data_IF_078797669987
#
_entry.id   IF_078797669987
#
_cell.length_a   1.000
_cell.length_b   1.000
_cell.length_c   1.000
_cell.angle_alpha   90.00
_cell.angle_beta   90.00
_cell.angle_gamma   90.00
#
_symmetry.space_group_name_H-M   'P 1'
#
loop_
_entity.id
_entity.type
_entity.pdbx_description
1 polymer ?
#
# COMPACT_ATOMS: atom_id res chain seq x y z
N UNK A 1 11.65 16.34 2.07
CA UNK A 1 11.22 15.65 2.26
C UNK A 1 10.19 15.63 3.61
N UNK A 2 8.98 16.56 3.31
CA UNK A 2 7.67 16.59 4.40
C UNK A 2 6.85 15.73 4.47
N UNK A 3 6.99 14.29 5.18
CA UNK A 3 6.47 13.34 5.70
C UNK A 3 5.71 14.14 6.50
N UNK A 4 4.44 13.24 5.95
CA UNK A 4 2.91 13.95 6.49
C UNK A 4 2.69 13.35 8.16
N UNK A 5 3.97 13.32 8.91
CA UNK A 5 3.42 12.41 10.05
C UNK A 5 2.85 13.30 11.09
N UNK A 6 2.24 12.42 11.49
CA UNK A 6 0.99 13.08 12.60
C UNK A 6 1.57 12.50 14.01
N UNK A 7 2.92 13.58 14.66
CA UNK A 7 3.57 13.11 15.63
C UNK A 7 2.26 12.90 17.01
N UNK A 8 1.19 14.31 16.93
CA UNK A 8 0.86 14.25 17.91
C UNK A 8 -0.47 13.06 18.16
N UNK A 9 -1.21 12.24 16.73
CA UNK A 9 -2.00 11.40 16.65
C UNK A 9 -1.15 10.21 16.96
N UNK A 10 0.04 9.85 16.53
CA UNK A 10 0.62 8.50 16.31
C UNK A 10 1.25 8.50 17.97
N UNK A 11 1.46 9.38 18.72
CA UNK A 11 1.71 8.87 20.10
C UNK A 11 0.32 8.70 20.75
N UNK A 12 -1.02 9.45 20.56
CA UNK A 12 -1.84 8.88 21.09
C UNK A 12 -2.35 7.40 20.61
N UNK A 13 -2.14 7.01 19.63
CA UNK A 13 -2.34 5.86 19.37
C UNK A 13 -0.90 4.90 19.54
N UNK A 14 -0.17 5.26 20.21
CA UNK A 14 1.05 4.34 20.88
C UNK A 14 0.46 4.27 22.17
N UNK A 15 -0.32 5.12 22.87
CA UNK A 15 -0.42 5.12 24.12
C UNK A 15 -1.97 4.05 24.29
N UNK A 16 -2.81 4.41 23.37
CA UNK A 16 -3.54 3.15 23.45
C UNK A 16 -3.18 1.73 23.04
N UNK A 17 -2.05 1.50 22.35
CA UNK A 17 -1.66 0.44 22.28
C UNK A 17 -0.58 -0.47 23.44
N UNK A 18 -0.27 0.28 23.71
CA UNK A 18 0.53 0.22 25.48
C UNK A 18 -0.71 -0.30 26.04
N UNK A 19 -1.58 0.74 26.51
CA UNK A 19 -2.91 0.33 27.47
C UNK A 19 -2.27 0.86 28.83
N UNK A 20 -2.63 -0.50 29.84
CA UNK A 20 -2.23 -0.77 31.00
C UNK A 20 -0.91 -0.85 31.54
N UNK A 21 -0.17 -1.95 30.18
CA UNK A 21 1.36 -2.45 29.99
C UNK A 21 2.46 -1.00 30.64
N UNK A 22 3.46 -1.77 30.79
CA UNK A 22 4.58 -0.90 31.22
C UNK A 22 5.47 -0.47 29.88
N UNK A 23 5.84 0.57 29.54
CA UNK A 23 6.09 0.56 28.11
C UNK A 23 7.61 -0.19 27.76
N UNK A 24 8.32 -0.73 28.77
CA UNK A 24 9.39 -1.42 28.46
C UNK A 24 8.92 -3.12 28.18
N UNK A 25 8.02 -3.18 28.83
CA UNK A 25 7.70 -4.92 28.31
C UNK A 25 7.30 -4.64 26.91
N UNK A 26 6.36 -3.46 26.42
CA UNK A 26 5.45 -3.09 25.08
C UNK A 26 7.23 -2.97 24.26
N UNK A 27 8.05 -2.44 24.70
CA UNK A 27 8.91 -2.05 23.48
C UNK A 27 9.65 -3.60 23.44
N UNK A 28 9.86 -4.25 24.41
CA UNK A 28 10.72 -5.43 24.38
C UNK A 28 10.09 -6.60 23.73
N UNK A 29 8.54 -6.47 23.78
CA UNK A 29 7.22 -7.05 22.96
C UNK A 29 7.55 -6.87 21.41
N UNK A 30 7.54 -5.73 21.35
CA UNK A 30 7.56 -4.65 19.97
C UNK A 30 8.72 -5.16 19.37
N UNK A 31 10.30 -5.56 19.94
CA UNK A 31 11.58 -5.55 19.15
C UNK A 31 12.31 -4.11 19.12
N UNK A 32 11.58 -2.68 19.92
CA UNK A 32 11.92 -2.18 19.82
C UNK A 32 12.60 -0.88 21.25
N UNK A 33 13.37 -0.54 21.20
CA UNK A 33 14.34 0.09 22.44
C UNK A 33 13.28 0.88 22.95
N UNK A 34 13.44 1.03 24.21
CA UNK A 34 12.69 1.67 25.51
C UNK A 34 12.98 3.47 25.17
N UNK A 35 14.11 3.64 24.47
CA UNK A 35 14.78 4.98 24.31
C UNK A 35 13.84 5.46 23.07
N UNK A 36 13.43 4.58 22.17
CA UNK A 36 13.19 4.76 20.77
C UNK A 36 11.52 5.22 20.93
N UNK A 37 11.01 3.92 21.48
CA UNK A 37 9.35 3.98 21.78
C UNK A 37 9.42 5.23 22.72
N UNK A 38 9.80 5.79 23.80
CA UNK A 38 9.42 7.03 24.36
C UNK A 38 9.60 8.30 24.17
N UNK A 39 10.58 8.50 23.03
CA UNK A 39 11.03 9.22 22.25
C UNK A 39 9.46 9.58 21.20
N UNK A 40 8.54 8.53 20.52
CA UNK A 40 7.66 8.54 19.80
C UNK A 40 6.93 9.41 20.15
N UNK A 41 6.64 8.71 21.72
CA UNK A 41 5.39 9.06 22.94
C UNK A 41 5.88 10.77 23.24
N UNK A 42 6.92 10.77 23.32
CA UNK A 42 6.87 12.30 23.55
C UNK A 42 7.13 13.70 22.51
N UNK A 43 6.49 12.75 21.23
CA UNK A 43 6.72 13.67 19.98
C UNK A 43 8.47 14.19 19.72
N UNK A 44 8.92 13.58 19.95
CA UNK A 44 10.49 14.15 20.22
C UNK A 44 11.49 13.65 18.66
N UNK A 45 10.82 12.76 18.07
CA UNK A 45 11.12 12.15 16.67
C UNK A 45 10.94 12.81 15.60
N UNK A 46 11.21 13.83 14.98
CA UNK A 46 10.75 14.30 13.51
C UNK A 46 10.71 13.32 12.02
N UNK A 47 11.34 12.06 12.12
CA UNK A 47 11.44 11.06 11.07
C UNK A 47 9.83 10.21 11.88
N UNK A 48 9.10 9.76 10.80
CA UNK A 48 8.08 8.99 11.05
C UNK A 48 8.77 7.03 11.15
N UNK A 49 8.18 6.64 11.87
CA UNK A 49 8.53 5.01 12.28
C UNK A 49 8.76 4.15 10.86
N UNK A 50 9.59 3.11 10.45
CA UNK A 50 9.39 2.64 9.24
C UNK A 50 8.27 1.38 9.31
N UNK A 51 8.07 1.17 8.85
CA UNK A 51 6.82 0.45 7.83
C UNK A 51 7.12 -0.91 8.89
N UNK A 52 8.14 -1.75 8.63
CA UNK A 52 8.96 -2.28 9.86
C UNK A 52 8.39 -2.34 11.18
N UNK A 53 8.78 -1.26 11.66
CA UNK A 53 8.41 -0.70 13.48
C UNK A 53 6.99 -0.75 13.83
N UNK A 54 6.40 -0.30 12.23
CA UNK A 54 5.02 -0.12 12.69
C UNK A 54 3.95 -1.59 12.71
N UNK A 55 4.65 -2.59 12.20
CA UNK A 55 3.74 -3.82 12.03
C UNK A 55 4.33 -4.61 13.00
N UNK A 56 5.62 -4.35 13.76
CA UNK A 56 5.96 -4.78 15.39
C UNK A 56 4.91 -4.60 16.55
N UNK A 57 4.89 -3.16 15.98
CA UNK A 57 3.72 -2.62 17.60
C UNK A 57 2.71 -2.75 16.94
N UNK A 58 1.74 -3.17 15.83
CA UNK A 58 0.66 -3.63 15.59
C UNK A 58 0.34 -4.96 15.90
N UNK A 59 1.82 -5.80 15.94
CA UNK A 59 1.57 -7.23 16.35
C UNK A 59 1.26 -7.24 17.54
N UNK A 60 1.69 -6.35 18.77
CA UNK A 60 1.17 -6.63 19.89
C UNK A 60 0.23 -5.89 20.75
N UNK A 61 -0.69 -5.77 19.83
CA UNK A 61 -2.29 -4.69 20.22
C UNK A 61 -3.30 -4.93 19.83
N UNK A 62 -4.73 -5.23 20.25
CA UNK A 62 -5.35 -5.04 19.28
C UNK A 62 -6.39 -4.15 19.43
N UNK A 63 -5.90 -3.12 20.16
CA UNK A 63 -7.00 -1.76 20.96
C UNK A 63 -6.68 -0.58 19.81
N UNK A 64 -5.90 -1.33 18.73
CA UNK A 64 -5.25 0.14 17.64
C UNK A 64 -5.02 -0.43 16.00
N UNK A 65 -5.50 0.30 14.78
CA UNK A 65 -5.26 -0.87 13.87
C UNK A 65 -4.61 -0.73 12.88
N UNK A 66 -3.45 -1.64 12.50
CA UNK A 66 -2.29 -1.34 11.82
C UNK A 66 -2.64 -0.26 10.49
N UNK A 67 -3.64 0.13 9.78
CA UNK A 67 -3.93 1.56 9.12
C UNK A 67 -4.31 2.79 9.66
N UNK A 68 -4.70 3.00 11.10
CA UNK A 68 -4.58 4.13 11.72
C UNK A 68 -2.70 4.39 12.02
N UNK A 69 -2.11 3.10 12.07
CA UNK A 69 -0.84 3.27 13.10
C UNK A 69 -0.38 4.38 11.13
N UNK A 70 0.10 2.95 10.29
CA UNK A 70 0.02 3.84 9.12
C UNK A 70 -0.19 5.17 8.53
N UNK A 71 -1.89 5.79 8.81
CA UNK A 71 -2.04 6.70 8.45
C UNK A 71 -1.38 8.16 9.29
N UNK A 72 -0.89 7.87 10.52
CA UNK A 72 -0.40 8.64 11.80
C UNK A 72 1.08 9.05 11.25
N UNK A 73 1.51 7.88 10.66
CA UNK A 73 2.87 7.86 9.85
C UNK A 73 3.24 8.40 8.81
N UNK A 74 2.04 8.85 8.33
CA UNK A 74 2.34 9.63 6.98
C UNK A 74 2.09 8.34 6.12
N UNK A 75 2.17 7.11 6.05
CA UNK A 75 1.56 6.34 5.18
C UNK A 75 0.90 6.28 3.95
N UNK A 76 -0.28 6.58 4.59
CA UNK A 76 -1.67 6.82 4.31
C UNK A 76 -2.16 7.76 3.87
N UNK A 77 -2.47 8.24 3.15
CA UNK A 77 -2.73 10.09 3.07
C UNK A 77 -4.73 9.86 3.45
N UNK A 78 -4.96 10.64 4.46
CA UNK A 78 -6.37 11.05 4.36
C UNK A 78 -6.92 12.07 3.32
N UNK A 79 -6.16 12.48 2.79
CA UNK A 79 -6.83 13.20 1.46
C UNK A 79 -7.55 12.21 0.00
N UNK A 80 -8.27 11.76 1.09
CA UNK A 80 -9.08 11.58 0.19
C UNK A 80 -10.83 12.48 0.10
N UNK A 81 -10.72 13.82 -0.48
CA UNK A 81 -11.87 14.49 -0.30
C UNK A 81 -13.06 13.67 -0.10
N UNK A 82 -13.95 13.57 0.83
CA UNK A 82 -14.83 12.66 0.98
C UNK A 82 -15.92 13.25 0.10
N UNK A 83 -16.40 14.45 -0.73
CA UNK A 83 -17.09 14.74 -1.75
C UNK A 83 -17.52 13.64 -2.55
N UNK A 84 -16.77 12.70 -2.53
CA UNK A 84 -16.84 11.65 -3.59
C UNK A 84 -17.17 10.42 -3.46
N UNK A 85 -16.58 9.69 -2.41
CA UNK A 85 -16.67 8.19 -1.84
C UNK A 85 -17.35 8.16 -0.17
N UNK A 86 -17.60 6.73 -0.93
CA UNK A 86 -18.54 6.25 0.41
C UNK A 86 -17.56 6.11 1.74
N UNK A 87 -17.86 6.07 2.71
CA UNK A 87 -17.53 5.96 4.20
C UNK A 87 -16.65 4.48 4.05
N UNK A 88 -17.56 4.11 3.17
CA UNK A 88 -17.33 2.36 3.68
C UNK A 88 -15.88 1.90 2.43
N UNK A 89 -15.72 2.53 1.51
CA UNK A 89 -15.25 2.74 -0.01
C UNK A 89 -13.70 3.09 0.59
N UNK A 90 -13.68 4.32 1.28
CA UNK A 90 -12.73 4.91 1.84
C UNK A 90 -11.53 4.01 2.54
N UNK A 91 -12.62 2.98 3.49
CA UNK A 91 -12.13 2.90 5.00
C UNK A 91 -11.34 1.17 3.60
N UNK A 92 -12.24 1.12 2.96
CA UNK A 92 -11.33 -0.35 1.92
C UNK A 92 -10.06 0.28 1.21
N UNK A 93 -10.06 1.15 1.30
CA UNK A 93 -8.47 1.74 0.61
C UNK A 93 -7.82 1.96 1.36
N UNK A 94 -8.05 2.38 2.91
CA UNK A 94 -7.23 2.93 3.55
C UNK A 94 -6.29 0.92 3.74
N UNK A 95 -7.67 0.35 4.28
CA UNK A 95 -7.39 -0.96 4.56
C UNK A 95 -6.14 -1.83 3.25
N UNK A 96 -6.22 -1.52 1.92
CA UNK A 96 -5.79 -2.34 1.02
C UNK A 96 -3.91 -1.68 1.06
N UNK A 97 -4.18 -0.01 0.96
CA UNK A 97 -2.95 0.59 1.25
C UNK A 97 -2.42 0.33 2.37
N UNK A 98 -2.89 0.05 3.38
CA UNK A 98 -1.92 -1.04 4.46
C UNK A 98 -1.56 -2.01 4.44
N UNK A 99 -2.16 -2.87 3.70
CA UNK A 99 -1.70 -4.26 3.25
C UNK A 99 -0.71 -4.39 2.44
N UNK A 100 -0.99 -3.32 1.02
CA UNK A 100 0.42 -2.88 0.33
C UNK A 100 1.79 -2.76 0.44
N UNK A 101 1.57 -1.48 1.65
CA UNK A 101 2.56 -0.76 2.41
C UNK A 101 3.36 -1.51 3.06
N UNK A 102 2.46 -2.75 4.07
CA UNK A 102 3.09 -4.01 5.09
C UNK A 102 4.13 -5.01 4.01
N UNK A 103 3.46 -5.34 3.14
CA UNK A 103 4.01 -6.29 2.41
C UNK A 103 5.22 -5.58 1.10
N UNK A 104 5.53 -4.34 1.04
CA UNK A 104 6.62 -3.65 0.48
C UNK A 104 7.85 -3.98 1.72
N UNK A 105 7.45 -4.41 2.58
CA UNK A 105 8.74 -4.40 3.66
C UNK A 105 9.43 -5.41 3.39
N UNK A 106 8.99 -6.75 2.71
CA UNK A 106 9.78 -8.11 2.24
C UNK A 106 10.94 -7.45 1.19
N UNK A 107 10.67 -5.85 0.24
CA UNK A 107 11.88 -5.53 -0.69
C UNK A 107 13.21 -4.94 0.09
N UNK A 108 13.97 -5.83 -0.55
CA UNK A 108 15.59 -4.83 -0.11
C UNK A 108 15.63 -3.76 -0.51
N UNK A 109 15.36 -3.52 -1.81
CA UNK A 109 15.72 -2.13 -2.27
C UNK A 109 14.75 -1.08 -1.72
N UNK A 110 15.35 0.55 -1.10
CA UNK A 110 15.06 1.34 -0.15
C UNK A 110 13.62 1.89 -1.67
N UNK A 111 12.45 1.64 -1.18
CA UNK A 111 11.92 3.14 -1.50
C UNK A 111 10.71 3.72 -0.57
N UNK A 112 10.04 5.06 -1.35
CA UNK A 112 9.01 6.14 -0.69
C UNK A 112 8.02 6.16 -1.66
N UNK A 113 6.94 6.66 -0.84
CA UNK A 113 5.62 6.48 -1.68
C UNK A 113 6.01 7.86 -2.49
N UNK A 114 5.76 7.99 -4.06
CA UNK A 114 5.25 9.00 -4.71
C UNK A 114 3.94 9.51 -4.70
N UNK A 115 4.40 11.08 -4.08
CA UNK A 115 2.98 12.09 -3.66
C UNK A 115 2.80 12.84 -4.58
N UNK A 116 3.41 12.76 -5.51
CA UNK A 116 3.51 13.85 -6.67
C UNK A 116 2.62 12.98 -8.01
N UNK A 117 2.24 11.77 -7.88
CA UNK A 117 1.31 10.99 -8.75
C UNK A 117 0.15 11.04 -8.26
N UNK A 118 -0.24 12.28 -9.65
CA UNK A 118 -1.81 12.37 -9.89
C UNK A 118 -3.01 11.70 -10.20
N UNK A 119 -2.59 10.03 -9.49
CA UNK A 119 -4.10 9.58 -9.55
C UNK A 119 -5.41 10.38 -8.95
N UNK A 120 -6.35 9.91 -9.55
CA UNK A 120 -7.90 10.37 -8.94
C UNK A 120 -7.79 8.37 -7.30
N UNK A 121 -8.09 9.01 -6.06
CA UNK A 121 -7.95 8.90 -5.03
C UNK A 121 -7.90 7.68 -4.56
N UNK A 122 -7.47 6.62 -5.65
CA UNK A 122 -7.72 5.20 -5.36
C UNK A 122 -6.31 4.71 -6.16
N UNK A 123 -5.46 5.52 -6.11
CA UNK A 123 -3.84 4.78 -6.45
C UNK A 123 -3.20 5.23 -5.06
N UNK A 124 -2.23 4.22 -5.05
CA UNK A 124 -0.69 4.39 -4.51
C UNK A 124 0.62 3.95 -5.27
N UNK A 125 1.43 4.56 -5.34
CA UNK A 125 2.81 4.95 -6.28
C UNK A 125 3.87 4.63 -5.35
N UNK A 126 4.96 3.90 -5.60
CA UNK A 126 5.76 3.70 -5.00
C UNK A 126 7.27 4.02 -6.03
N UNK A 127 7.91 4.68 -5.63
CA UNK A 127 9.19 5.23 -6.12
C UNK A 127 10.40 4.08 -5.40
N UNK A 128 11.12 3.16 -6.15
CA UNK A 128 12.79 2.55 -5.62
C UNK A 128 13.63 3.20 -6.03
N UNK A 129 14.48 3.06 -4.85
CA UNK A 129 15.66 3.68 -5.11
C UNK A 129 16.76 2.62 -5.83
N UNK A 130 17.57 3.17 -6.65
CA UNK A 130 19.13 2.31 -7.42
C UNK A 130 18.53 1.32 -7.33
N UNK A 131 16.64 0.60 -8.05
CA UNK A 131 16.55 -0.55 -8.43
C UNK A 131 15.86 -0.92 -10.50
N UNK A 132 16.31 -1.58 -10.75
CA UNK A 132 15.63 -1.48 -12.14
C UNK A 132 14.39 -1.43 -12.24
N UNK A 133 13.30 -1.62 -11.73
CA UNK A 133 12.34 -1.25 -11.23
C UNK A 133 11.98 0.82 -10.61
N UNK A 134 11.54 1.13 -11.47
CA UNK A 134 11.36 2.63 -10.83
C UNK A 134 10.43 3.06 -10.27
N UNK A 135 9.29 3.18 -10.56
CA UNK A 135 8.02 3.44 -10.10
C UNK A 135 6.93 2.00 -9.68
N UNK A 136 6.29 2.15 -9.23
CA UNK A 136 5.42 0.38 -9.06
C UNK A 136 3.80 1.11 -8.93
N UNK A 137 2.99 1.48 -9.99
CA UNK A 137 1.61 2.05 -9.57
C UNK A 137 0.92 0.80 -9.10
N UNK A 138 -0.03 1.64 -7.96
CA UNK A 138 -0.94 0.21 -7.63
C UNK A 138 -2.41 1.13 -7.73
N UNK A 139 -3.54 0.38 -8.69
CA UNK A 139 -5.28 0.92 -8.62
C UNK A 139 -5.77 0.23 -8.01
N UNK A 140 -6.71 0.83 -6.65
CA UNK A 140 -7.68 0.05 -6.39
C UNK A 140 -8.86 -0.39 -7.41
N UNK A 141 -9.55 -1.43 -7.67
CA UNK A 141 -10.54 -1.58 -8.47
C UNK A 141 -11.99 -1.70 -7.63
N UNK A 142 -12.95 -0.34 -8.06
CA UNK A 142 -14.03 -0.51 -7.07
C UNK A 142 -15.12 -1.84 -7.49
N UNK A 143 -15.29 -2.23 -6.86
CA UNK A 143 -16.42 -3.30 -7.31
C UNK A 143 -17.76 -2.78 -7.23
N UNK A 144 -18.03 -2.39 -8.70
CA UNK A 144 -19.61 -1.35 -9.47
C UNK A 144 -20.27 -2.45 -9.18
N UNK A 145 -21.50 -3.00 -8.26
CA UNK A 145 -22.69 -3.95 -8.48
C UNK A 145 -23.39 -4.05 -9.74
N UNK A 146 -22.95 -2.59 -10.27
CA UNK A 146 -24.39 -2.58 -11.73
C UNK A 146 -23.27 -2.32 -12.97
N UNK A 147 -22.06 -2.82 -13.15
CA UNK A 147 -21.68 -2.38 -14.11
C UNK A 147 -20.84 -3.84 -14.35
N UNK A 148 -21.19 -4.24 -15.48
CA UNK A 148 -20.49 -5.94 -15.90
C UNK A 148 -18.72 -5.71 -15.78
N UNK A 149 -18.49 -6.94 -15.08
CA UNK A 149 -16.86 -6.88 -14.93
C UNK A 149 -16.15 -7.14 -16.22
N UNK A 150 -16.88 -7.33 -17.51
CA UNK A 150 -16.30 -6.84 -18.79
C UNK A 150 -15.89 -5.73 -19.19
N UNK A 151 -17.38 -4.62 -18.86
CA UNK A 151 -16.96 -3.21 -19.38
C UNK A 151 -15.75 -2.61 -18.40
N UNK A 152 -16.11 -3.16 -17.05
CA UNK A 152 -14.72 -2.17 -16.04
C UNK A 152 -13.43 -3.10 -16.33
N UNK A 153 -12.88 -3.77 -16.81
CA UNK A 153 -11.86 -4.58 -17.38
C UNK A 153 -11.66 -3.69 -18.42
N UNK A 154 -12.16 -3.13 -19.25
CA UNK A 154 -12.03 -2.76 -20.88
C UNK A 154 -11.60 -0.98 -20.20
N UNK A 155 -12.91 -0.72 -19.36
CA UNK A 155 -12.38 1.14 -18.73
C UNK A 155 -10.86 1.27 -18.17
N UNK A 156 -10.42 0.48 -17.41
CA UNK A 156 -9.27 -0.16 -16.71
C UNK A 156 -8.18 0.29 -17.63
N UNK A 157 -8.19 -0.85 -18.93
CA UNK A 157 -7.07 -0.47 -19.65
C UNK A 157 -6.96 0.28 -20.41
N UNK A 158 -8.20 0.95 -21.13
CA UNK A 158 -8.16 2.44 -21.69
C UNK A 158 -7.51 3.38 -20.86
N UNK A 159 -8.03 3.90 -19.62
CA UNK A 159 -6.98 4.49 -18.84
C UNK A 159 -5.38 4.28 -18.56
N UNK A 160 -5.20 3.00 -19.07
CA UNK A 160 -3.32 3.11 -19.26
C UNK A 160 -2.75 3.56 -20.30
N UNK A 161 -3.60 3.86 -21.40
CA UNK A 161 -3.35 4.06 -22.72
C UNK A 161 -2.93 5.76 -22.68
N UNK A 162 -3.75 6.24 -21.38
CA UNK A 162 -3.98 8.03 -21.90
C UNK A 162 -2.26 8.48 -20.46
N UNK A 163 -1.88 7.25 -19.73
CA UNK A 163 -0.88 7.63 -18.98
C UNK A 163 0.19 7.86 -19.54
N UNK A 164 1.19 8.88 -19.15
CA UNK A 164 2.34 8.43 -19.43
C UNK A 164 3.24 7.66 -18.06
N UNK A 165 3.83 6.66 -18.77
CA UNK A 165 4.88 5.34 -17.85
C UNK A 165 6.18 5.47 -18.27
N UNK A 166 6.84 5.40 -17.77
CA UNK A 166 8.53 4.60 -18.11
C UNK A 166 8.31 3.02 -18.44
N UNK A 167 9.46 2.71 -19.29
CA UNK A 167 9.26 1.37 -19.64
C UNK A 167 9.56 0.18 -18.27
N UNK A 168 10.47 1.05 -17.57
CA UNK A 168 10.81 0.39 -16.17
C UNK A 168 9.74 0.53 -14.66
N UNK A 169 8.41 0.87 -15.34
CA UNK A 169 7.51 1.53 -14.30
C UNK A 169 6.77 -0.65 -14.28
N UNK A 170 6.14 -0.54 -13.07
CA UNK A 170 4.91 -1.77 -12.91
C UNK A 170 3.96 -1.13 -12.77
N UNK A 171 2.64 -1.47 -12.90
CA UNK A 171 1.46 -1.08 -13.38
C UNK A 171 0.58 -2.16 -12.43
N UNK A 172 -0.02 -2.14 -10.98
CA UNK A 172 -1.04 -3.49 -10.86
C UNK A 172 -2.43 -2.98 -10.74
N UNK A 173 -3.42 -3.83 -11.46
CA UNK A 173 -4.53 -3.30 -9.93
C UNK A 173 -5.08 -4.65 -9.22
N UNK A 174 -5.53 -4.18 -7.98
CA UNK A 174 -5.61 -4.56 -7.06
C UNK A 174 -6.92 -4.69 -6.45
N UNK A 175 -7.07 -6.00 -6.24
CA UNK A 175 -8.94 -6.18 -5.97
C UNK A 175 -9.08 -7.05 -4.84
N UNK A 176 -10.09 -7.34 -4.25
CA UNK A 176 -10.60 -7.99 -2.83
C UNK A 176 -11.42 -9.49 -3.59
N UNK A 177 -11.85 -8.89 -4.89
CA UNK A 177 -12.74 -10.12 -5.62
C UNK A 177 -12.12 -11.53 -6.04
N UNK A 178 -12.34 -12.21 -5.60
CA UNK A 178 -11.90 -13.39 -6.68
C UNK A 178 -12.21 -13.42 -8.15
N UNK A 179 -13.22 -13.22 -8.35
CA UNK A 179 -14.00 -13.37 -9.64
C UNK A 179 -13.64 -11.94 -10.52
N UNK A 180 -13.32 -10.71 -9.89
CA UNK A 180 -12.69 -9.87 -10.55
C UNK A 180 -10.93 -10.06 -11.03
N UNK A 181 -10.45 -10.83 -10.41
CA UNK A 181 -9.05 -11.44 -10.28
C UNK A 181 -9.04 -12.41 -11.70
N UNK A 182 -9.71 -13.11 -11.24
CA UNK A 182 -9.63 -14.33 -12.10
C UNK A 182 -10.52 -13.77 -13.65
N UNK A 183 -10.89 -12.79 -13.73
CA UNK A 183 -11.51 -12.01 -14.79
C UNK A 183 -9.99 -11.55 -15.84
N UNK A 184 -9.31 -10.81 -15.10
CA UNK A 184 -8.13 -9.94 -15.13
C UNK A 184 -6.91 -11.23 -15.52
N UNK A 185 -7.01 -12.10 -15.17
CA UNK A 185 -5.96 -13.55 -15.42
C UNK A 185 -6.68 -13.87 -16.60
N UNK A 186 -7.75 -14.17 -17.11
CA UNK A 186 -8.53 -14.50 -18.35
C UNK A 186 -8.50 -14.28 -20.06
N UNK A 187 -8.34 -12.65 -19.29
CA UNK A 187 -8.56 -11.33 -20.15
C UNK A 187 -7.01 -10.13 -20.11
N UNK A 188 -5.87 -10.79 -20.54
CA UNK A 188 -4.93 -9.63 -19.70
C UNK A 188 -5.01 -8.96 -20.85
N UNK A 189 -4.56 -7.70 -20.59
CA UNK A 189 -4.41 -6.53 -21.72
C UNK A 189 -3.39 -7.00 -22.79
N UNK A 190 -3.53 -6.45 -24.12
CA UNK A 190 -2.75 -6.90 -24.91
C UNK A 190 -1.80 -5.32 -25.62
N UNK A 191 -0.86 -5.77 -26.07
CA UNK A 191 -0.34 -4.40 -26.96
C UNK A 191 0.41 -3.00 -26.23
N UNK A 192 0.33 -3.39 -24.80
CA UNK A 192 0.54 -2.30 -24.11
C UNK A 192 2.09 -2.05 -23.67
N UNK A 193 2.67 -1.14 -24.00
CA UNK A 193 4.21 -0.79 -23.15
C UNK A 193 4.52 -0.61 -21.99
N UNK A 194 3.93 -1.13 -21.02
CA UNK A 194 3.81 -1.69 -19.67
C UNK A 194 3.87 -2.42 -19.11
N UNK A 195 4.37 -3.21 -18.08
CA UNK A 195 4.41 -4.44 -16.99
C UNK A 195 3.36 -4.04 -16.44
N UNK A 196 2.33 -4.69 -16.30
CA UNK A 196 0.74 -5.07 -15.73
C UNK A 196 0.75 -5.77 -14.82
N UNK A 197 0.49 -6.32 -13.80
CA UNK A 197 0.24 -7.24 -12.86
C UNK A 197 -1.54 -7.28 -12.70
N UNK A 198 -2.17 -7.92 -11.49
CA UNK A 198 -3.30 -8.19 -11.03
C UNK A 198 -2.74 -8.85 -9.58
N UNK A 199 -3.16 -8.45 -8.49
CA UNK A 199 -3.03 -8.36 -7.00
C UNK A 199 -4.06 -8.93 -6.08
N UNK A 200 -4.77 -9.88 -5.33
CA UNK A 200 -5.52 -10.35 -4.96
C UNK A 200 -5.47 -10.16 -3.34
N UNK A 201 -5.83 -9.59 -2.89
CA UNK A 201 -5.62 -9.09 -1.27
C UNK A 201 -6.81 -9.43 -0.77
N UNK A 202 -6.61 -10.02 0.44
CA UNK A 202 -7.53 -9.91 1.82
C UNK A 202 -7.84 -9.15 2.87
N UNK A 203 -8.98 -8.50 2.82
CA UNK A 203 -8.71 -7.43 3.46
C UNK A 203 -8.90 -8.10 5.51
N UNK A 204 -9.71 -8.61 5.42
CA UNK A 204 -9.63 -9.21 7.06
C UNK A 204 -8.08 -9.89 7.45
N UNK A 205 -7.58 -10.23 7.16
CA UNK A 205 -6.34 -10.48 6.95
C UNK A 205 -5.17 -9.73 7.21
N UNK A 206 -5.19 -8.28 6.04
CA UNK A 206 -4.32 -7.52 5.72
C UNK A 206 -3.49 -8.24 4.90
N UNK A 207 -3.52 -9.01 3.84
CA UNK A 207 -2.33 -10.60 3.44
C UNK A 207 -3.04 -9.86 2.14
N UNK A 208 -1.81 -9.92 0.99
CA UNK A 208 -1.60 -10.34 -0.38
C UNK A 208 -1.88 -11.87 -0.75
N UNK A 209 -2.93 -12.49 -1.17
CA UNK A 209 -3.36 -13.50 -1.44
C UNK A 209 -2.13 -14.37 -2.74
N UNK A 210 -2.74 -13.24 -3.91
CA UNK A 210 -1.83 -14.29 -4.84
C UNK A 210 -1.30 -13.01 -5.59
N UNK A 211 0.12 -12.71 -6.57
CA UNK A 211 -0.02 -11.76 -7.80
C UNK A 211 -0.28 -12.16 -8.78
N UNK A 212 -0.41 -12.34 -10.02
CA UNK A 212 -0.73 -12.71 -11.73
C UNK A 212 0.64 -11.35 -12.63
N UNK A 213 1.47 -11.79 -12.97
CA UNK A 213 1.62 -10.71 -14.11
C UNK A 213 0.74 -11.09 -15.35
N UNK A 214 0.28 -10.17 -15.64
CA UNK A 214 -0.70 -10.45 -16.82
C UNK A 214 0.31 -9.88 -18.53
N UNK A 215 1.02 -8.86 -18.23
CA UNK A 215 1.41 -8.11 -19.04
C UNK A 215 3.35 -7.94 -19.04
N UNK A 216 4.12 -8.23 -19.97
CA UNK A 216 5.69 -7.39 -19.24
C UNK A 216 5.86 -6.64 -21.05
N UNK A 217 6.88 -5.30 -20.46
CA UNK A 217 6.91 -4.65 -21.79
C UNK A 217 8.38 -4.89 -22.54
N UNK A 218 9.29 -6.15 -21.57
CA UNK A 218 10.44 -6.81 -21.76
C UNK A 218 11.60 -5.75 -21.36
N UNK A 219 11.53 -4.10 -20.94
CA UNK A 219 12.49 -3.30 -20.46
C UNK A 219 12.89 -4.24 -18.99
N UNK A 220 12.36 -4.51 -18.31
CA UNK A 220 12.91 -5.28 -17.53
C UNK A 220 12.67 -6.97 -17.64
N UNK A 221 14.19 -7.37 -17.44
CA UNK A 221 14.32 -9.01 -17.45
C UNK A 221 13.04 -9.73 -16.55
N UNK A 222 12.85 -11.17 -16.82
CA UNK A 222 11.81 -11.58 -16.54
C UNK A 222 12.48 -11.87 -14.67
N UNK A 223 13.51 -12.08 -14.20
CA UNK A 223 14.06 -12.02 -13.06
C UNK A 223 13.88 -11.34 -12.46
N UNK A 224 14.43 -9.58 -12.63
CA UNK A 224 13.61 -8.04 -12.12
C UNK A 224 12.39 -8.37 -11.87
N UNK A 225 11.35 -8.62 -12.58
CA UNK A 225 10.50 -8.30 -12.77
C UNK A 225 9.61 -9.79 -11.32
N UNK A 226 10.41 -10.48 -11.26
CA UNK A 226 10.21 -11.92 -10.14
C UNK A 226 10.85 -11.11 -8.87
N UNK A 227 11.28 -10.42 -8.69
CA UNK A 227 12.63 -10.09 -7.44
C UNK A 227 11.08 -8.59 -7.04
N UNK A 228 10.34 -7.91 -7.82
CA UNK A 228 9.18 -7.04 -7.29
C UNK A 228 7.74 -7.48 -7.49
N UNK A 229 7.45 -9.20 -7.26
CA UNK A 229 6.21 -9.61 -7.07
C UNK A 229 6.07 -9.94 -6.06
N UNK A 230 4.54 -9.92 -5.69
CA UNK A 230 4.53 -10.41 -4.25
C UNK A 230 4.15 -11.95 -4.08
#
# INVERSE_FOLDING_TARGET
>A
MTTNFDKAEFASLLKKAIGTRKQAEFAEAAGISKEHLSRFINQRLDAAPSAETLNRIAQQTNAVSISDLYAAAGYIMDEFSEDNISSKEARAIKLINATLVSALTKFKAAWTIDYNFKGEGRHLSICFENAPLHHWHFHYMEHNIDSSIQQHLQKSYLNLIFKDFEPQDKYSFVTSSPSEYESYRQKPPKNLQLNISVILVKNDTLSIVEETLLQSNHALSKEELMEFTF
#
